data_IF_777482684282
#
_entry.id   IF_777482684282
#
_cell.length_a   1.000
_cell.length_b   1.000
_cell.length_c   1.000
_cell.angle_alpha   90.00
_cell.angle_beta   90.00
_cell.angle_gamma   90.00
#
_symmetry.space_group_name_H-M   'P 1'
#
loop_
_entity.id
_entity.type
_entity.pdbx_description
1 polymer ?
#
# COMPACT_ATOMS: atom_id res chain seq x y z
N UNK A 1 26.27 3.50 12.25
CA UNK A 1 26.48 4.30 10.84
C UNK A 1 24.36 3.20 10.59
N UNK A 2 23.97 2.22 10.73
CA UNK A 2 22.46 1.73 10.77
C UNK A 2 21.80 2.82 11.00
N UNK A 3 22.01 3.70 12.24
CA UNK A 3 21.11 4.65 12.98
C UNK A 3 20.72 6.15 11.74
N UNK A 4 21.93 6.26 11.07
CA UNK A 4 21.61 7.46 10.44
C UNK A 4 21.33 6.95 9.09
N UNK A 5 20.91 6.06 8.41
CA UNK A 5 20.31 5.14 7.25
C UNK A 5 18.58 5.13 7.81
N UNK A 6 18.51 4.95 8.67
CA UNK A 6 17.02 4.85 9.44
C UNK A 6 16.24 6.32 9.55
N UNK A 7 17.12 6.92 9.98
CA UNK A 7 16.71 8.33 10.14
C UNK A 7 16.98 9.09 8.57
N UNK A 8 17.76 8.88 7.65
CA UNK A 8 17.45 9.47 6.48
C UNK A 8 16.20 8.61 5.49
N UNK A 9 15.78 7.74 5.95
CA UNK A 9 14.86 7.01 5.22
C UNK A 9 13.09 7.01 6.23
N UNK A 10 13.38 7.86 7.37
CA UNK A 10 12.55 8.65 8.31
C UNK A 10 12.17 10.23 7.32
N UNK A 11 13.25 10.70 7.30
CA UNK A 11 13.25 11.67 6.69
C UNK A 11 12.82 11.23 5.34
N UNK A 12 12.86 10.97 4.46
CA UNK A 12 11.60 10.47 3.00
C UNK A 12 10.27 10.13 3.12
N UNK A 13 10.14 10.10 4.72
CA UNK A 13 8.59 9.74 5.01
C UNK A 13 8.08 10.38 5.21
N UNK A 14 8.50 11.74 5.71
CA UNK A 14 8.00 12.99 6.60
C UNK A 14 8.21 13.89 5.73
N UNK A 15 9.19 14.26 4.57
CA UNK A 15 9.85 15.30 4.19
C UNK A 15 8.69 15.91 3.08
N UNK A 16 8.89 16.97 2.17
CA UNK A 16 8.31 17.87 1.64
C UNK A 16 8.18 16.82 0.25
N UNK A 17 9.14 15.89 0.14
CA UNK A 17 9.46 15.05 -1.11
C UNK A 17 9.45 13.88 -0.80
N UNK A 18 7.86 12.84 0.08
CA UNK A 18 7.67 12.14 0.39
C UNK A 18 8.21 10.92 -0.50
N UNK A 19 8.97 9.79 -0.24
CA UNK A 19 8.88 8.77 -1.03
C UNK A 19 9.35 7.74 -0.69
N UNK A 20 8.32 7.16 -0.05
CA UNK A 20 8.29 5.97 1.03
C UNK A 20 8.55 4.12 0.60
N UNK A 21 8.32 4.66 -0.89
CA UNK A 21 8.74 3.20 -1.65
C UNK A 21 10.08 2.30 -1.78
N UNK A 22 10.71 3.12 -1.68
CA UNK A 22 12.21 2.66 -1.15
C UNK A 22 12.88 2.29 0.08
N UNK A 23 11.85 2.35 1.14
CA UNK A 23 12.75 1.73 2.18
C UNK A 23 12.85 0.31 2.16
N UNK A 24 14.12 -0.20 2.99
CA UNK A 24 14.73 -1.43 2.56
C UNK A 24 13.89 -2.29 4.01
N UNK A 25 12.82 -2.13 4.55
CA UNK A 25 12.04 -2.76 5.18
C UNK A 25 10.65 -3.01 4.18
N UNK A 26 10.60 -2.56 3.13
CA UNK A 26 9.31 -2.74 2.04
C UNK A 26 9.99 -3.57 0.98
N UNK A 27 11.41 -4.46 1.56
CA UNK A 27 11.59 -5.50 0.06
C UNK A 27 10.82 -6.86 0.65
N UNK A 28 10.58 -7.28 1.69
CA UNK A 28 9.40 -7.82 1.89
C UNK A 28 8.12 -7.90 2.14
N UNK A 29 7.67 -6.84 1.01
CA UNK A 29 6.03 -6.72 0.94
C UNK A 29 5.51 -7.45 0.37
N UNK A 30 5.90 -8.68 -0.19
CA UNK A 30 5.69 -9.89 -0.94
C UNK A 30 5.60 -11.48 0.05
N UNK A 31 6.56 -11.32 1.71
CA UNK A 31 6.69 -12.13 2.07
C UNK A 31 6.17 -11.96 3.65
N UNK A 32 5.43 -11.67 3.35
CA UNK A 32 4.37 -11.35 5.09
C UNK A 32 3.95 -12.53 5.58
N UNK A 33 4.25 -13.86 5.46
CA UNK A 33 4.67 -15.01 6.29
C UNK A 33 5.88 -14.62 7.04
N UNK A 34 7.22 -13.62 6.69
CA UNK A 34 8.26 -13.46 7.26
C UNK A 34 8.49 -12.15 8.35
N UNK A 35 7.56 -11.20 7.89
CA UNK A 35 7.78 -9.97 8.84
C UNK A 35 6.13 -9.91 9.16
N UNK A 36 5.73 -10.56 10.15
CA UNK A 36 4.68 -10.67 11.08
C UNK A 36 4.90 -9.33 12.17
N UNK A 37 5.91 -9.48 12.47
CA UNK A 37 6.79 -8.62 13.82
C UNK A 37 6.45 -7.52 13.14
N UNK A 38 6.69 -6.88 12.41
CA UNK A 38 6.32 -5.39 12.04
C UNK A 38 4.74 -4.91 11.99
N UNK A 39 4.34 -5.50 12.84
CA UNK A 39 3.13 -4.84 13.63
C UNK A 39 3.40 -4.32 14.54
N UNK A 40 4.90 -4.45 15.36
CA UNK A 40 5.02 -4.06 17.01
C UNK A 40 6.46 -2.81 16.01
N UNK A 41 7.04 -2.83 15.11
CA UNK A 41 7.90 -2.20 15.12
C UNK A 41 8.17 -1.09 13.80
N UNK A 42 7.19 -1.75 13.13
CA UNK A 42 6.85 -1.09 11.20
C UNK A 42 7.64 -1.42 10.60
N UNK A 43 8.09 -0.85 9.47
CA UNK A 43 8.65 -1.17 8.35
C UNK A 43 10.29 -0.59 8.78
N UNK A 44 10.40 0.25 9.83
CA UNK A 44 11.91 0.95 9.79
C UNK A 44 12.53 -0.44 10.72
N UNK A 45 11.40 -1.71 11.39
CA UNK A 45 12.14 -2.50 12.24
C UNK A 45 12.78 -3.44 10.95
N UNK A 46 12.48 -3.52 10.17
CA UNK A 46 12.92 -4.38 8.77
C UNK A 46 14.12 -3.82 8.25
N UNK A 47 13.80 -2.41 7.98
CA UNK A 47 15.59 -1.84 8.03
C UNK A 47 16.55 -2.07 8.54
N UNK A 48 15.98 -1.66 9.88
CA UNK A 48 17.05 -2.34 11.11
C UNK A 48 17.48 -4.03 10.96
N UNK A 49 16.83 -4.55 11.28
CA UNK A 49 17.09 -6.10 10.68
C UNK A 49 17.78 -6.38 9.54
N UNK A 50 17.40 -5.99 7.67
CA UNK A 50 18.50 -5.66 7.08
C UNK A 50 19.97 -5.62 7.45
N UNK A 51 20.09 -4.33 7.81
CA UNK A 51 21.34 -3.72 7.79
C UNK A 51 22.02 -4.66 9.20
N UNK A 52 21.36 -5.16 10.12
CA UNK A 52 22.25 -6.12 11.22
C UNK A 52 22.60 -7.00 11.04
N UNK A 53 21.44 -7.85 10.12
CA UNK A 53 22.01 -9.12 9.65
C UNK A 53 23.23 -9.45 8.37
N UNK A 54 23.00 -7.91 7.61
CA UNK A 54 24.43 -7.89 6.94
C UNK A 54 25.49 -7.41 7.53
N UNK A 55 25.41 -6.31 8.51
CA UNK A 55 26.53 -6.46 9.50
C UNK A 55 27.09 -7.96 10.02
N UNK A 56 26.48 -8.89 10.67
CA UNK A 56 26.61 -9.62 11.15
C UNK A 56 27.22 -10.81 10.27
N UNK A 57 26.61 -11.00 9.20
CA UNK A 57 26.71 -12.00 8.34
C UNK A 57 28.44 -11.78 7.83
N UNK A 58 28.58 -10.18 7.40
CA UNK A 58 29.78 -9.96 7.17
C UNK A 58 30.86 -9.90 7.89
N UNK A 59 30.74 -9.85 9.05
CA UNK A 59 31.70 -10.09 10.88
C UNK A 59 32.21 -11.88 10.52
N UNK A 60 31.23 -12.70 9.90
CA UNK A 60 30.96 -13.68 10.37
C UNK A 60 31.95 -14.84 8.91
N UNK A 61 31.85 -14.14 8.04
CA UNK A 61 32.65 -13.94 6.72
C UNK A 61 33.83 -13.94 7.13
N UNK A 62 34.17 -12.82 7.99
CA UNK A 62 35.67 -12.26 8.01
C UNK A 62 36.24 -12.97 8.83
N UNK A 63 35.67 -13.55 10.03
CA UNK A 63 36.22 -14.68 11.09
C UNK A 63 35.42 -15.88 10.77
N UNK A 64 35.99 -16.84 9.60
CA UNK A 64 35.54 -17.71 9.22
C UNK A 64 35.47 -19.21 9.91
N UNK A 65 36.12 -18.89 11.32
CA UNK A 65 36.61 -20.10 12.14
C UNK A 65 35.68 -19.90 13.39
N UNK A 66 34.72 -18.32 13.47
CA UNK A 66 34.24 -18.07 14.70
C UNK A 66 32.67 -18.92 14.86
N UNK A 67 32.56 -19.58 15.54
CA UNK A 67 31.12 -20.48 15.42
C UNK A 67 30.12 -19.30 16.16
N UNK A 68 30.69 -18.60 17.37
CA UNK A 68 29.94 -17.39 17.80
C UNK A 68 29.28 -16.43 16.76
N UNK A 69 30.25 -16.23 15.94
CA UNK A 69 30.01 -14.87 14.85
C UNK A 69 29.20 -15.75 13.90
N UNK A 70 28.77 -17.03 13.61
CA UNK A 70 28.39 -17.35 12.77
C UNK A 70 26.79 -17.77 13.39
N UNK A 71 27.13 -18.04 15.13
CA UNK A 71 25.72 -18.16 15.41
C UNK A 71 24.77 -16.93 15.38
N UNK A 72 25.72 -16.20 15.55
CA UNK A 72 24.68 -14.55 15.94
C UNK A 72 24.20 -14.12 14.67
N UNK A 73 24.93 -14.52 13.41
CA UNK A 73 24.34 -13.88 12.08
C UNK A 73 23.33 -14.69 11.72
N UNK A 74 23.23 -16.46 12.13
CA UNK A 74 22.33 -17.22 11.80
C UNK A 74 21.11 -16.50 12.42
N UNK A 75 21.42 -16.67 13.98
CA UNK A 75 19.86 -15.82 14.77
C UNK A 75 20.01 -14.76 14.88
N UNK A 76 20.40 -13.95 13.99
CA UNK A 76 19.64 -12.54 13.61
C UNK A 76 18.85 -12.14 12.22
N UNK A 77 19.00 -13.42 11.63
CA UNK A 77 17.81 -13.99 10.26
C UNK A 77 16.76 -14.80 11.09
N UNK A 78 16.90 -16.04 11.99
CA UNK A 78 16.18 -16.85 12.29
C UNK A 78 15.19 -16.42 13.51
N UNK A 79 15.57 -15.78 14.06
CA UNK A 79 14.69 -15.08 15.63
C UNK A 79 13.77 -14.63 15.12
N UNK A 80 14.06 -13.37 14.38
CA UNK A 80 12.55 -12.54 13.85
C UNK A 80 11.09 -13.21 12.77
N UNK A 81 12.22 -14.30 11.75
CA UNK A 81 11.64 -15.18 10.65
C UNK A 81 10.70 -16.42 11.57
N UNK A 82 10.94 -16.84 13.06
CA UNK A 82 10.74 -17.89 14.05
C UNK A 82 9.17 -16.65 14.88
N UNK A 83 9.63 -15.69 15.38
CA UNK A 83 8.76 -14.76 15.72
C UNK A 83 7.69 -14.43 15.35
N UNK A 84 7.99 -14.21 13.41
CA UNK A 84 6.46 -14.29 12.71
C UNK A 84 6.04 -15.24 12.37
N UNK A 85 6.32 -16.37 12.12
CA UNK A 85 6.33 -17.13 12.52
C UNK A 85 5.03 -17.86 13.15
N UNK A 86 5.38 -17.55 14.31
CA UNK A 86 4.45 -17.82 15.99
C UNK A 86 3.29 -16.93 16.00
N UNK A 87 3.51 -15.55 15.31
CA UNK A 87 2.44 -14.45 15.28
C UNK A 87 1.43 -14.66 14.36
N UNK A 88 1.81 -15.30 13.48
CA UNK A 88 0.86 -15.68 12.69
C UNK A 88 -0.24 -16.83 12.39
N UNK A 89 0.72 -18.25 13.58
CA UNK A 89 0.05 -19.23 13.57
C UNK A 89 -0.80 -18.69 14.58
N UNK A 90 -0.48 -18.04 15.59
CA UNK A 90 -1.63 -17.52 16.42
C UNK A 90 -2.64 -16.10 16.77
N UNK A 91 -2.64 -15.89 15.24
CA UNK A 91 -3.49 -14.54 14.67
C UNK A 91 -4.97 -14.77 14.34
N UNK A 92 -5.67 -14.58 15.06
CA UNK A 92 -7.28 -15.00 14.64
C UNK A 92 -7.84 -13.80 14.35
N UNK A 93 -8.41 -13.79 13.01
CA UNK A 93 -9.09 -13.22 12.31
C UNK A 93 -10.38 -12.79 13.88
N UNK A 94 -10.36 -11.35 13.37
CA UNK A 94 -11.64 -10.58 14.51
C UNK A 94 -12.67 -10.80 13.56
N UNK A 95 -13.97 -11.38 14.26
CA UNK A 95 -15.35 -11.84 13.89
C UNK A 95 -16.23 -10.60 13.55
N UNK A 96 -15.26 -9.71 12.96
CA UNK A 96 -16.58 -8.22 12.85
C UNK A 96 -17.20 -7.99 11.77
N UNK A 97 -17.79 -9.31 10.97
CA UNK A 97 -18.50 -9.42 10.20
C UNK A 97 -18.06 -9.43 8.74
N UNK A 98 -18.56 -9.45 7.73
CA UNK A 98 -18.29 -9.47 6.14
C UNK A 98 -18.84 -7.95 5.54
N UNK A 99 -17.88 -7.50 4.76
CA UNK A 99 -18.33 -6.22 4.14
C UNK A 99 -18.26 -7.07 2.86
N UNK A 100 -19.13 -6.75 1.95
CA UNK A 100 -19.00 -6.97 -0.03
C UNK A 100 -18.43 -5.86 -0.47
N UNK A 101 -17.30 -5.93 -1.20
CA UNK A 101 -16.03 -4.94 -1.70
C UNK A 101 -15.93 -5.00 -3.34
N UNK A 102 -16.62 -4.34 -3.56
CA UNK A 102 -16.11 -4.41 -5.36
C UNK A 102 -14.80 -3.34 -5.52
N UNK A 103 -14.07 -4.03 -6.10
CA UNK A 103 -12.90 -3.51 -6.64
C UNK A 103 -13.04 -2.97 -8.30
N UNK A 104 -12.70 -1.87 -8.51
CA UNK A 104 -12.51 -1.87 -9.96
C UNK A 104 -11.10 -0.98 -10.81
N UNK A 105 -11.06 -1.89 -11.37
CA UNK A 105 -9.22 -2.01 -12.06
C UNK A 105 -9.71 -1.25 -13.41
N UNK A 106 -9.33 -0.11 -13.74
CA UNK A 106 -9.62 0.42 -14.72
C UNK A 106 -8.59 0.14 -16.11
N UNK A 107 -7.60 -0.51 -15.49
CA UNK A 107 -6.23 -0.88 -16.56
C UNK A 107 -5.65 0.18 -17.36
N UNK A 108 -5.76 1.46 -17.22
CA UNK A 108 -5.17 2.39 -18.25
C UNK A 108 -3.86 2.21 -18.18
N UNK A 109 -3.13 2.27 -19.38
CA UNK A 109 -1.63 2.45 -19.71
C UNK A 109 -1.23 3.68 -18.90
N UNK A 110 0.00 3.43 -18.21
CA UNK A 110 0.67 4.42 -17.47
C UNK A 110 1.08 5.64 -18.00
N UNK A 111 1.14 5.06 -19.47
CA UNK A 111 1.85 6.34 -20.58
C UNK A 111 0.25 7.43 -20.79
N UNK A 112 -0.77 7.04 -20.60
CA UNK A 112 -1.95 7.34 -21.62
C UNK A 112 -2.81 7.99 -20.34
N UNK A 113 -2.57 7.53 -18.74
CA UNK A 113 -2.84 8.04 -17.39
C UNK A 113 -3.05 9.34 -17.51
N UNK A 114 -2.22 10.28 -17.79
CA UNK A 114 -1.54 12.14 -17.96
C UNK A 114 -2.26 12.55 -19.06
N UNK A 115 -1.35 11.45 -20.21
CA UNK A 115 -1.56 12.40 -21.19
C UNK A 115 -2.66 11.85 -22.19
N UNK A 116 -3.54 11.06 -22.28
CA UNK A 116 -4.61 10.33 -22.80
C UNK A 116 -5.47 11.29 -22.58
N UNK A 117 -6.95 10.64 -23.59
CA UNK A 117 -7.92 11.04 -23.70
C UNK A 117 -8.92 10.83 -22.32
N UNK A 118 -9.06 12.21 -21.38
CA UNK A 118 -10.16 12.02 -20.02
C UNK A 118 -11.29 11.38 -20.12
N UNK A 119 -11.78 12.27 -21.07
CA UNK A 119 -13.45 11.45 -21.46
C UNK A 119 -13.21 9.98 -21.65
N UNK A 120 -12.72 9.32 -22.43
CA UNK A 120 -12.55 8.46 -22.84
C UNK A 120 -12.21 6.95 -20.87
N UNK A 121 -11.33 7.75 -20.66
CA UNK A 121 -10.96 7.10 -19.11
C UNK A 121 -12.05 6.87 -18.45
N UNK A 122 -13.07 8.00 -18.06
CA UNK A 122 -14.03 8.25 -17.63
C UNK A 122 -15.23 7.40 -17.79
N UNK A 123 -15.52 7.24 -19.37
CA UNK A 123 -16.38 6.42 -19.54
C UNK A 123 -16.21 5.55 -19.20
N UNK A 124 -15.15 4.90 -19.27
CA UNK A 124 -14.18 3.27 -18.76
C UNK A 124 -14.61 3.19 -17.08
N UNK A 125 -14.44 4.06 -16.65
CA UNK A 125 -14.82 4.15 -15.48
C UNK A 125 -16.40 3.75 -14.85
N UNK A 126 -17.24 4.68 -15.47
CA UNK A 126 -18.64 4.50 -15.26
C UNK A 126 -19.16 3.55 -16.26
N UNK A 127 -18.70 2.84 -17.12
CA UNK A 127 -19.31 1.63 -17.86
C UNK A 127 -18.68 0.33 -16.59
N UNK A 128 -17.85 0.19 -15.81
CA UNK A 128 -17.16 -0.44 -14.96
C UNK A 128 -17.97 -0.34 -13.57
N UNK A 129 -18.01 0.42 -13.55
CA UNK A 129 -19.01 1.14 -12.48
C UNK A 129 -20.33 0.48 -12.41
N UNK A 130 -21.04 0.69 -13.74
CA UNK A 130 -22.10 0.10 -14.20
C UNK A 130 -22.57 -1.71 -13.88
N UNK A 131 -20.81 -1.77 -14.10
CA UNK A 131 -21.15 -3.84 -13.63
C UNK A 131 -20.86 -3.94 -12.21
N UNK A 132 -21.37 -3.18 -11.60
CA UNK A 132 -20.95 -3.41 -10.25
C UNK A 132 -22.43 -4.08 -9.57
N UNK A 133 -22.44 -5.16 -8.67
CA UNK A 133 -23.31 -5.63 -8.27
C UNK A 133 -24.10 -4.88 -7.25
N UNK A 134 -25.33 -5.57 -7.41
CA UNK A 134 -26.23 -4.30 -6.19
C UNK A 134 -26.29 -4.93 -4.99
N UNK A 135 -25.30 -5.61 -4.85
CA UNK A 135 -25.06 -5.72 -3.31
C UNK A 135 -24.06 -5.27 -2.89
N UNK A 136 -23.22 -4.62 -3.41
CA UNK A 136 -21.72 -3.88 -2.47
C UNK A 136 -22.17 -2.84 -1.98
N UNK A 137 -21.53 -3.11 -0.55
CA UNK A 137 -21.65 -1.90 0.05
C UNK A 137 -20.27 -1.22 -0.08
N UNK A 138 -19.33 -1.37 -0.38
CA UNK A 138 -18.41 -0.87 -0.85
C UNK A 138 -17.75 -0.44 -2.60
N UNK A 139 -17.30 0.98 -3.11
CA UNK A 139 -16.66 0.34 -4.42
C UNK A 139 -15.04 0.99 -3.78
N UNK A 140 -14.07 0.46 -4.21
CA UNK A 140 -12.75 0.98 -4.69
C UNK A 140 -12.23 0.89 -6.03
N UNK A 141 -11.53 2.20 -5.88
CA UNK A 141 -11.11 2.66 -7.01
C UNK A 141 -9.31 2.36 -7.08
N UNK A 142 -8.69 2.66 -7.63
CA UNK A 142 -7.17 2.76 -7.99
C UNK A 142 -7.13 4.19 -7.69
N UNK A 143 -5.82 4.95 -7.08
CA UNK A 143 -5.48 5.65 -6.77
C UNK A 143 -4.87 6.63 -7.90
N UNK A 144 -5.70 7.89 -7.97
CA UNK A 144 -5.69 9.08 -9.12
C UNK A 144 -6.48 8.13 -10.29
N UNK A 145 -7.58 7.57 -10.18
CA UNK A 145 -8.65 6.85 -11.27
C UNK A 145 -9.37 8.12 -11.49
N UNK A 146 -9.54 9.69 -11.01
CA UNK A 146 -10.42 10.15 -12.05
C UNK A 146 -9.11 11.03 -12.49
N UNK A 147 -8.69 11.29 -13.47
CA UNK A 147 -8.57 12.55 -14.12
C UNK A 147 -7.91 13.71 -13.61
N UNK A 148 -6.87 14.77 -13.60
CA UNK A 148 -6.83 15.82 -12.30
C UNK A 148 -7.87 16.69 -12.96
N UNK A 149 -7.99 17.12 -13.92
CA UNK A 149 -9.04 18.43 -14.17
C UNK A 149 -10.17 18.62 -13.44
N UNK A 150 -9.98 17.75 -12.49
CA UNK A 150 -11.56 17.73 -11.18
C UNK A 150 -11.02 18.51 -9.86
N UNK A 151 -9.68 18.96 -9.85
CA UNK A 151 -9.25 19.32 -8.61
C UNK A 151 -9.40 21.08 -8.79
N UNK A 152 -10.81 21.22 -9.17
CA UNK A 152 -11.50 22.75 -8.50
C UNK A 152 -11.37 22.69 -7.49
N UNK A 153 -10.87 24.01 -6.97
CA UNK A 153 -11.11 24.48 -5.50
C UNK A 153 -12.39 24.63 -4.90
N UNK A 154 -12.76 23.16 -4.33
CA UNK A 154 -13.72 22.47 -3.75
C UNK A 154 -13.46 21.41 -3.82
N UNK A 155 -13.10 20.50 -4.34
CA UNK A 155 -12.84 18.81 -3.80
C UNK A 155 -11.31 18.64 -2.88
N UNK A 156 -10.71 20.12 -2.37
CA UNK A 156 -10.15 19.17 -1.39
C UNK A 156 -11.42 18.71 -0.14
N UNK A 157 -12.30 19.54 0.11
CA UNK A 157 -13.50 19.34 1.34
C UNK A 157 -13.83 17.23 0.52
N UNK A 158 -13.65 17.20 -0.38
CA UNK A 158 -14.34 15.84 -1.01
C UNK A 158 -13.28 14.59 0.52
N UNK A 159 -11.81 15.00 0.17
CA UNK A 159 -10.91 14.32 1.37
C UNK A 159 -10.66 14.71 3.02
N UNK A 160 -12.37 15.04 3.37
CA UNK A 160 -12.72 15.68 4.65
C UNK A 160 -14.06 14.87 4.67
N UNK A 161 -13.64 13.36 5.12
CA UNK A 161 -15.10 12.09 5.45
C UNK A 161 -15.98 13.07 5.36
N UNK A 162 -16.82 13.13 4.32
CA UNK A 162 -18.25 13.80 4.40
C UNK A 162 -18.71 12.75 3.47
N UNK A 163 -19.81 11.96 3.39
CA UNK A 163 -20.77 11.27 2.83
C UNK A 163 -20.38 11.28 1.44
N UNK A 164 -19.72 10.09 0.91
CA UNK A 164 -19.49 9.08 -0.26
C UNK A 164 -20.69 9.36 -1.06
N UNK A 165 -21.98 9.75 -0.68
CA UNK A 165 -22.54 9.24 -1.37
C UNK A 165 -23.48 10.62 -2.41
N UNK A 166 -22.93 11.75 -2.26
CA UNK A 166 -23.01 12.70 -3.17
C UNK A 166 -22.17 12.98 -4.46
N UNK A 167 -21.47 12.95 -4.66
CA UNK A 167 -20.50 12.69 -5.90
C UNK A 167 -21.07 11.47 -6.80
N UNK A 168 -21.43 10.63 -6.31
CA UNK A 168 -22.08 9.25 -7.06
C UNK A 168 -23.06 9.75 -7.50
N UNK A 169 -23.93 10.63 -6.64
CA UNK A 169 -25.55 11.47 -7.36
C UNK A 169 -25.74 11.98 -8.39
N UNK A 170 -24.35 13.01 -8.20
CA UNK A 170 -23.99 13.81 -9.37
C UNK A 170 -23.47 13.07 -11.21
N UNK A 171 -22.96 12.35 -10.50
CA UNK A 171 -22.62 11.25 -11.80
C UNK A 171 -23.89 10.64 -12.41
N UNK A 172 -24.65 9.75 -11.42
CA UNK A 172 -25.54 9.12 -11.74
C UNK A 172 -26.93 9.84 -12.79
N UNK A 173 -26.87 10.92 -12.04
CA UNK A 173 -27.95 12.16 -12.36
C UNK A 173 -27.16 13.33 -13.73
N UNK A 174 -25.63 12.97 -14.28
CA UNK A 174 -25.12 13.67 -15.66
C UNK A 174 -25.84 12.36 -16.65
N UNK A 175 -25.72 11.11 -15.85
CA UNK A 175 -26.06 10.07 -17.04
C UNK A 175 -27.69 9.82 -17.62
N UNK A 176 -28.16 9.98 -16.53
CA UNK A 176 -29.17 10.09 -16.67
C UNK A 176 -29.95 11.16 -17.51
N UNK A 177 -29.05 12.40 -17.61
CA UNK A 177 -29.50 13.85 -18.52
C UNK A 177 -29.23 12.98 -19.93
N UNK A 178 -27.96 12.94 -19.87
CA UNK A 178 -27.68 12.42 -21.27
C UNK A 178 -28.73 10.86 -22.04
N UNK A 179 -29.09 10.05 -21.35
CA UNK A 179 -29.98 9.06 -21.65
C UNK A 179 -31.61 9.87 -22.40
N UNK A 180 -31.46 10.49 -21.42
CA UNK A 180 -32.95 12.04 -21.49
C UNK A 180 -32.88 12.49 -22.72
N UNK A 181 -32.24 12.37 -23.14
CA UNK A 181 -31.34 13.40 -24.40
C UNK A 181 -31.70 13.63 -25.75
N UNK A 182 -32.62 11.55 -26.23
CA UNK A 182 -32.70 11.83 -27.20
C UNK A 182 -34.29 11.51 -27.36
#
# INVERSE_FOLDING_TARGET
RSAGWIATEYWYTVGEFSFPWLLLGNGFANDTWAVQWYEYTGVFGGTLWVLLSNILIFEALQARRSTRRWAAAACSVALPMIASLCIWQNWEQPDEGTARVSVIQPNVDCYDKFHGDTQRQERNIADLMAEVPAGAQFILLPETAVPGDYLEPGLSDFYSVGEPGAFWQELTHAQEAEVHGF
#
